data_IF_496341846445
#
_entry.id   IF_496341846445
#
_cell.length_a   1.000
_cell.length_b   1.000
_cell.length_c   1.000
_cell.angle_alpha   90.00
_cell.angle_beta   90.00
_cell.angle_gamma   90.00
#
_symmetry.space_group_name_H-M   'P 1'
#
loop_
_entity.id
_entity.type
_entity.pdbx_description
1 polymer ?
#
# COMPACT_ATOMS: atom_id res chain seq x y z
N UNK A 1 -13.93 0.69 -3.30
CA UNK A 1 -13.99 -0.17 -2.29
C UNK A 1 -12.15 -0.10 -1.36
N UNK A 2 -12.21 0.47 -0.16
CA UNK A 2 -10.84 0.87 0.25
C UNK A 2 -10.01 -0.48 1.04
N UNK A 3 -9.10 -0.83 0.54
CA UNK A 3 -7.89 -2.19 1.67
C UNK A 3 -6.90 -1.17 2.11
N UNK A 4 -6.88 -2.18 3.48
CA UNK A 4 -5.24 -1.56 4.21
C UNK A 4 -4.43 -2.40 3.47
N UNK A 5 -3.59 -2.35 3.47
CA UNK A 5 -2.29 -2.78 2.90
C UNK A 5 -0.68 -2.15 3.86
N UNK A 6 -0.46 -3.46 3.81
CA UNK A 6 0.97 -2.37 4.85
C UNK A 6 2.19 -1.86 3.00
N UNK A 7 2.49 -0.74 3.33
CA UNK A 7 3.71 -0.29 2.49
C UNK A 7 4.78 0.14 3.37
N UNK A 8 6.12 0.87 2.43
CA UNK A 8 7.12 1.56 2.83
C UNK A 8 6.85 3.01 2.24
N UNK A 9 7.69 4.05 3.32
CA UNK A 9 8.11 5.64 3.03
C UNK A 9 9.03 5.60 3.62
N UNK A 10 9.88 6.57 2.54
CA UNK A 10 11.22 6.84 3.42
C UNK A 10 11.35 8.27 3.92
N UNK A 11 11.82 8.68 4.63
CA UNK A 11 11.74 9.77 5.32
C UNK A 11 13.49 10.40 5.75
N UNK A 12 14.25 10.94 4.81
CA UNK A 12 15.77 11.28 4.25
C UNK A 12 16.43 9.75 4.16
N UNK A 13 17.50 9.20 4.62
CA UNK A 13 17.67 7.66 4.38
C UNK A 13 17.00 6.90 4.94
N UNK A 14 16.06 6.65 5.92
CA UNK A 14 15.42 5.90 6.82
C UNK A 14 13.82 4.70 6.12
N UNK A 15 13.76 4.01 6.02
CA UNK A 15 12.86 3.05 5.56
C UNK A 15 11.79 3.21 6.77
N UNK A 16 10.35 3.28 6.74
CA UNK A 16 8.77 3.16 8.09
C UNK A 16 8.55 2.11 6.81
N UNK A 17 7.91 1.26 7.79
CA UNK A 17 6.77 0.51 7.00
C UNK A 17 5.57 1.00 7.96
N UNK A 18 4.23 1.55 7.02
CA UNK A 18 3.45 2.73 7.42
C UNK A 18 2.32 1.69 6.55
N UNK A 19 1.44 2.22 6.99
CA UNK A 19 -0.26 1.61 6.77
C UNK A 19 -1.02 2.44 5.70
N UNK A 20 -1.64 2.30 4.70
CA UNK A 20 -2.25 2.83 3.88
C UNK A 20 -3.06 2.04 3.49
N UNK A 21 -4.09 3.18 2.91
CA UNK A 21 -5.44 2.58 2.10
C UNK A 21 -5.35 2.68 0.42
N UNK A 22 -5.70 1.80 0.14
CA UNK A 22 -5.69 1.42 -1.64
C UNK A 22 -7.19 1.37 -2.37
N UNK A 23 -7.89 2.29 -3.15
CA UNK A 23 -8.94 2.14 -3.72
C UNK A 23 -9.13 0.89 -4.59
N UNK A 24 -9.29 -0.54 -4.72
CA UNK A 24 -9.87 -1.25 -5.54
C UNK A 24 -10.52 -1.61 -6.02
N UNK A 25 -11.24 -0.49 -6.78
CA UNK A 25 -12.84 -0.24 -6.94
C UNK A 25 -12.41 -0.83 -8.32
N UNK A 26 -11.18 -0.75 -9.43
CA UNK A 26 -10.81 -0.79 -10.59
C UNK A 26 -10.42 -2.66 -10.59
N UNK A 27 -10.62 -3.49 -9.72
CA UNK A 27 -10.41 -4.88 -9.28
C UNK A 27 -8.70 -5.13 -8.75
N UNK A 28 -8.32 -6.20 -8.51
CA UNK A 28 -7.14 -6.24 -7.75
C UNK A 28 -5.97 -6.73 -8.63
N UNK A 29 -5.09 -6.18 -9.01
CA UNK A 29 -3.97 -7.18 -9.90
C UNK A 29 -3.97 -8.66 -9.43
N UNK A 30 -4.15 -9.44 -10.26
CA UNK A 30 -4.35 -11.11 -9.89
C UNK A 30 -2.74 -11.24 -10.26
N UNK A 31 -2.04 -11.93 -9.28
CA UNK A 31 -1.27 -12.37 -9.45
C UNK A 31 -1.01 -13.84 -9.89
N UNK A 32 -0.90 -14.29 -10.57
CA UNK A 32 -1.16 -15.95 -11.05
C UNK A 32 0.53 -16.74 -10.37
#
# INVERSE_FOLDING_TARGET
>A
MLAKVLSSAVIGIDAYVVEVEVDISQGLPSFS
#
